data_IF_143773278424
#
_entry.id   IF_143773278424
#
_cell.length_a   1.000
_cell.length_b   1.000
_cell.length_c   1.000
_cell.angle_alpha   90.00
_cell.angle_beta   90.00
_cell.angle_gamma   90.00
#
_symmetry.space_group_name_H-M   'P 1'
#
loop_
_entity.id
_entity.type
_entity.pdbx_description
1 polymer ?
#
# COMPACT_ATOMS: atom_id res chain seq x y z
N UNK A 1 2.71 6.28 12.74
CA UNK A 1 1.95 7.09 12.03
C UNK A 1 0.39 6.70 11.95
N UNK A 2 -0.68 7.62 11.64
CA UNK A 2 -1.97 7.44 11.55
C UNK A 2 -2.33 7.13 10.40
N UNK A 3 -3.48 6.68 10.19
CA UNK A 3 -4.10 5.92 8.81
C UNK A 3 -3.64 7.20 7.35
N UNK A 4 -4.87 8.20 8.32
CA UNK A 4 -4.26 9.28 6.92
C UNK A 4 -3.16 9.97 6.61
N UNK A 5 -2.59 10.07 7.50
CA UNK A 5 -0.99 10.62 7.17
C UNK A 5 -0.50 9.19 6.03
N UNK A 6 -0.49 8.01 6.40
CA UNK A 6 -0.26 6.74 5.86
C UNK A 6 -1.34 7.22 4.21
N UNK A 7 -1.93 6.85 4.36
CA UNK A 7 -3.04 7.15 3.18
C UNK A 7 -2.41 8.18 2.15
N UNK A 8 -1.88 9.60 2.59
CA UNK A 8 -2.07 10.67 2.05
C UNK A 8 -0.74 10.42 1.42
N UNK A 9 0.30 9.98 2.10
CA UNK A 9 1.61 9.40 1.54
C UNK A 9 1.71 8.44 0.78
N UNK A 10 0.90 7.58 0.36
CA UNK A 10 0.90 6.48 -0.22
C UNK A 10 0.14 6.92 -1.98
N UNK A 11 -1.10 8.25 -1.41
CA UNK A 11 -0.95 8.70 -2.71
C UNK A 11 -0.45 9.04 -3.57
N UNK A 12 0.18 9.96 -2.62
CA UNK A 12 1.25 10.81 -3.50
C UNK A 12 2.06 10.39 -3.99
N UNK A 13 2.93 9.21 -3.72
CA UNK A 13 4.02 7.93 -3.41
C UNK A 13 3.73 7.20 -5.13
N UNK A 14 2.21 6.34 -4.93
CA UNK A 14 1.93 5.39 -5.79
C UNK A 14 1.40 6.48 -6.90
N UNK A 15 0.55 7.61 -6.89
CA UNK A 15 -0.42 8.15 -7.90
C UNK A 15 -1.19 7.09 -8.21
N UNK A 16 -2.40 6.37 -7.65
CA UNK A 16 -2.94 5.25 -7.95
C UNK A 16 -4.21 5.78 -9.00
N UNK A 17 -4.61 7.32 -9.14
CA UNK A 17 -5.59 7.60 -10.01
C UNK A 17 -6.75 7.61 -8.83
N UNK A 18 -7.87 6.87 -9.37
CA UNK A 18 -8.95 6.49 -8.72
C UNK A 18 -8.78 5.58 -7.79
N UNK A 19 -9.65 5.01 -7.07
CA UNK A 19 -9.75 3.75 -6.00
C UNK A 19 -8.62 2.67 -5.80
N UNK A 20 -7.91 3.28 -5.00
CA UNK A 20 -6.99 3.10 -3.77
C UNK A 20 -7.54 2.98 -2.26
N UNK A 21 -7.77 1.90 -2.10
CA UNK A 21 -8.63 1.61 -0.38
C UNK A 21 -7.31 1.30 0.26
N UNK A 22 -7.46 1.64 1.67
CA UNK A 22 -6.18 1.53 2.56
C UNK A 22 -7.12 1.18 3.62
N UNK A 23 -7.07 -0.76 4.25
CA UNK A 23 -7.59 -1.10 5.19
C UNK A 23 -6.39 -1.39 6.45
N UNK A 24 -6.22 -0.78 7.80
CA UNK A 24 -5.37 -0.73 8.72
C UNK A 24 -5.71 -2.53 9.51
N UNK A 25 -4.62 -3.26 8.99
CA UNK A 25 -5.25 -4.42 9.75
C UNK A 25 -3.95 -4.79 10.78
N UNK A 26 -4.02 -3.65 11.32
CA UNK A 26 -3.02 -3.77 13.06
C UNK A 26 -1.72 -4.14 12.78
N UNK A 27 -0.78 -3.43 14.12
CA UNK A 27 0.34 -4.25 14.00
C UNK A 27 1.64 -3.74 12.81
N UNK A 28 1.16 -2.23 12.50
CA UNK A 28 1.68 -1.86 11.25
C UNK A 28 1.37 -2.58 9.64
N UNK A 29 0.94 -3.18 9.95
CA UNK A 29 0.12 -3.81 8.34
C UNK A 29 -0.89 -3.45 7.77
N UNK A 30 -1.15 -3.01 6.73
CA UNK A 30 -2.31 -2.73 6.16
C UNK A 30 -2.48 -3.08 4.47
N UNK A 31 -3.68 -3.45 4.33
CA UNK A 31 -3.91 -3.68 2.95
C UNK A 31 -4.13 -2.68 2.15
N UNK A 32 -3.71 -2.81 0.79
CA UNK A 32 -3.76 -1.65 -0.15
C UNK A 32 -4.46 -2.16 -0.98
N UNK A 33 -6.15 -1.92 -1.36
CA UNK A 33 -6.51 -2.68 -3.10
C UNK A 33 -6.84 -1.15 -3.96
N UNK A 34 -6.39 -1.68 -4.95
CA UNK A 34 -6.11 -0.96 -6.04
C UNK A 34 -7.42 -1.55 -7.13
N UNK A 35 -7.66 -0.18 -7.62
CA UNK A 35 -9.28 -0.13 -9.01
C UNK A 35 -8.60 -1.08 -10.03
N UNK A 36 -7.53 -1.32 -10.37
CA UNK A 36 -6.90 -1.38 -11.80
C UNK A 36 -5.43 -2.20 -11.31
N UNK A 37 -5.75 -3.17 -12.35
CA UNK A 37 -4.46 -4.34 -11.89
C UNK A 37 -3.39 -3.90 -12.47
N UNK A 38 -3.52 -2.98 -13.31
CA UNK A 38 -2.50 -2.40 -13.93
C UNK A 38 -1.51 -1.48 -13.05
N UNK A 39 -2.26 -0.37 -11.99
CA UNK A 39 -1.95 0.30 -10.73
C UNK A 39 -1.01 -0.70 -9.78
N UNK A 40 -1.76 -1.64 -9.43
CA UNK A 40 -0.89 -3.07 -8.78
C UNK A 40 0.30 -3.58 -9.10
N UNK A 41 0.20 -3.74 -10.30
CA UNK A 41 1.57 -4.26 -11.18
C UNK A 41 2.90 -2.92 -11.04
N UNK A 42 2.65 -1.43 -11.21
CA UNK A 42 3.35 -0.68 -11.44
C UNK A 42 4.05 -0.42 -10.05
N UNK A 43 2.86 -0.71 -9.11
CA UNK A 43 3.43 -0.36 -7.50
C UNK A 43 4.50 -1.46 -6.98
N UNK A 44 3.93 -2.96 -7.36
CA UNK A 44 5.14 -3.90 -7.08
C UNK A 44 6.18 -4.08 -8.40
N UNK A 45 6.35 -3.23 -9.00
CA UNK A 45 7.65 -3.64 -10.13
C UNK A 45 8.27 -2.56 -9.58
N UNK A 46 7.66 -1.12 -9.87
CA UNK A 46 8.65 0.16 -9.28
C UNK A 46 9.04 0.04 -8.15
N UNK A 47 8.70 -0.69 -7.20
CA UNK A 47 9.82 -0.67 -5.69
C UNK A 47 10.87 -0.82 -5.91
N UNK A 48 11.90 -0.49 -4.42
CA UNK A 48 11.11 -0.82 -3.64
C UNK A 48 10.47 0.56 -2.74
N UNK A 49 9.65 0.76 -1.85
CA UNK A 49 8.90 2.01 -2.35
C UNK A 49 9.62 2.63 -0.39
N UNK A 50 9.92 3.69 0.03
CA UNK A 50 10.29 3.77 1.35
C UNK A 50 9.35 5.41 1.67
N UNK A 51 9.05 5.11 3.57
CA UNK A 51 8.16 6.00 3.86
C UNK A 51 8.87 6.57 4.93
N UNK A 52 9.31 7.97 5.33
CA UNK A 52 9.93 8.04 6.47
C UNK A 52 11.28 7.61 7.01
N UNK A 53 11.81 6.58 5.86
CA UNK A 53 13.16 6.35 6.28
C UNK A 53 12.96 4.80 6.39
N UNK A 54 11.81 4.44 6.68
CA UNK A 54 11.55 3.22 7.01
C UNK A 54 10.81 2.57 5.20
N UNK A 55 11.33 1.17 4.47
CA UNK A 55 10.96 0.45 3.74
C UNK A 55 9.38 -0.23 4.05
N UNK A 56 8.94 -0.09 2.37
CA UNK A 56 7.38 -0.70 2.51
C UNK A 56 8.17 -2.35 1.80
N UNK A 57 7.39 -3.24 2.79
CA UNK A 57 7.37 -4.51 2.34
C UNK A 57 5.84 -4.76 1.68
N UNK A 58 6.00 -5.15 0.22
CA UNK A 58 4.85 -5.03 -0.43
C UNK A 58 4.18 -7.03 -0.10
N UNK A 59 3.71 -7.53 -0.09
CA UNK A 59 2.77 -8.84 -0.36
C UNK A 59 2.08 -8.69 -0.90
N UNK A 60 1.75 -9.61 -1.49
CA UNK A 60 1.06 -10.23 -2.49
C UNK A 60 0.02 -10.84 -1.44
N UNK A 61 -1.39 -10.37 -1.32
CA UNK A 61 -2.76 -10.63 -0.59
C UNK A 61 -3.18 -11.86 -0.87
N UNK A 62 -3.19 -13.03 0.34
CA UNK A 62 -3.48 -14.10 0.30
C UNK A 62 -4.46 -14.65 1.40
N UNK A 63 -5.46 -15.04 0.83
CA UNK A 63 -6.33 -15.95 1.59
C UNK A 63 -5.76 -16.51 3.22
N UNK A 64 -6.53 -16.41 4.41
CA UNK A 64 -5.94 -16.46 5.65
C UNK A 64 -4.58 -16.07 5.97
N UNK A 65 -4.01 -14.64 5.58
CA UNK A 65 -3.11 -13.67 6.23
C UNK A 65 -3.54 -13.67 7.70
N UNK A 66 -2.44 -14.25 8.13
CA UNK A 66 -1.96 -14.00 9.76
C UNK A 66 -1.04 -12.94 9.97
N UNK A 67 -1.55 -11.84 10.28
CA UNK A 67 -0.38 -10.38 10.35
C UNK A 67 0.88 -10.42 11.40
#
# INVERSE_FOLDING_TARGET
MGYKALYSRLTQLWKPGAGLELLDLGHGSYLAKFASVANLERVVTRGPWMIQDHYLTLRQWTPDFRP
#
